data_IF_955975456977
#
_entry.id   IF_955975456977
#
_cell.length_a   1.000
_cell.length_b   1.000
_cell.length_c   1.000
_cell.angle_alpha   90.00
_cell.angle_beta   90.00
_cell.angle_gamma   90.00
#
_symmetry.space_group_name_H-M   'P 1'
#
loop_
_entity.id
_entity.type
_entity.pdbx_description
1 polymer ?
#
# COMPACT_ATOMS: atom_id res chain seq x y z
N UNK A 1 -35.32 22.10 -32.01
CA UNK A 1 -36.04 21.57 -30.29
C UNK A 1 -35.39 20.83 -29.65
N UNK A 2 -34.49 20.06 -30.17
CA UNK A 2 -34.33 18.68 -29.58
C UNK A 2 -33.02 18.69 -28.49
N UNK A 3 -32.01 19.52 -28.99
CA UNK A 3 -30.74 19.79 -28.62
C UNK A 3 -30.92 20.72 -27.19
N UNK A 4 -31.47 21.50 -27.19
CA UNK A 4 -31.61 22.31 -26.09
C UNK A 4 -32.34 21.50 -24.83
N UNK A 5 -33.09 20.40 -25.40
CA UNK A 5 -33.73 19.94 -24.25
C UNK A 5 -33.16 18.56 -23.51
N UNK A 6 -31.88 18.27 -24.45
CA UNK A 6 -31.13 17.15 -23.79
C UNK A 6 -30.05 18.03 -22.92
N UNK A 7 -29.56 19.03 -23.58
CA UNK A 7 -28.96 19.83 -22.72
C UNK A 7 -29.26 20.42 -21.01
N UNK A 8 -30.31 21.06 -21.47
CA UNK A 8 -31.98 20.85 -20.13
C UNK A 8 -31.57 19.76 -18.92
N UNK A 9 -31.89 18.80 -19.33
CA UNK A 9 -31.59 17.38 -18.75
C UNK A 9 -30.82 16.93 -18.25
N UNK A 10 -29.43 16.97 -19.18
CA UNK A 10 -27.88 16.50 -18.53
C UNK A 10 -27.57 17.69 -17.29
N UNK A 11 -27.86 19.01 -17.38
CA UNK A 11 -27.73 19.90 -16.07
C UNK A 11 -28.52 19.53 -15.14
N UNK A 12 -29.63 19.16 -15.32
CA UNK A 12 -30.37 18.95 -14.20
C UNK A 12 -30.46 17.35 -13.05
N UNK A 13 -29.71 16.39 -14.09
CA UNK A 13 -28.62 15.32 -13.80
C UNK A 13 -27.47 15.57 -12.88
N UNK A 14 -26.73 16.13 -13.50
CA UNK A 14 -25.54 16.85 -12.78
C UNK A 14 -25.59 17.46 -11.64
N UNK A 15 -26.92 18.69 -11.52
CA UNK A 15 -27.07 19.13 -10.57
C UNK A 15 -27.96 18.49 -9.06
N UNK A 16 -28.78 17.07 -9.65
CA UNK A 16 -29.06 15.94 -8.91
C UNK A 16 -28.24 15.28 -7.85
N UNK A 17 -27.15 14.74 -8.58
CA UNK A 17 -25.86 13.94 -8.70
C UNK A 17 -25.20 14.72 -7.08
N UNK A 18 -24.94 15.87 -7.71
CA UNK A 18 -23.62 17.28 -6.84
C UNK A 18 -24.89 17.42 -5.22
N UNK A 19 -26.28 17.38 -5.40
CA UNK A 19 -27.21 17.74 -4.26
C UNK A 19 -27.19 16.49 -3.46
N UNK A 20 -27.02 15.16 -3.85
CA UNK A 20 -27.31 14.15 -3.45
C UNK A 20 -25.69 13.57 -2.94
N UNK A 21 -24.40 14.04 -2.95
CA UNK A 21 -23.13 14.07 -3.04
C UNK A 21 -23.06 14.98 -1.33
N UNK A 22 -23.33 16.60 -1.40
CA UNK A 22 -23.73 17.20 -0.12
C UNK A 22 -24.86 16.75 1.17
N UNK A 23 -25.39 16.06 0.87
CA UNK A 23 -26.52 15.46 1.77
C UNK A 23 -25.69 14.55 2.38
N UNK A 24 -25.16 13.57 2.49
CA UNK A 24 -24.06 12.30 3.06
C UNK A 24 -23.10 13.02 4.24
N UNK A 25 -23.03 14.14 4.37
CA UNK A 25 -21.73 14.13 5.32
C UNK A 25 -22.37 14.58 6.38
N UNK A 26 -23.20 14.10 7.15
CA UNK A 26 -23.38 14.13 8.83
C UNK A 26 -22.21 13.31 9.35
N UNK A 27 -21.34 13.69 10.05
CA UNK A 27 -20.65 12.55 10.98
C UNK A 27 -21.32 12.50 12.31
N UNK A 28 -22.03 11.57 12.42
CA UNK A 28 -22.82 11.22 13.66
C UNK A 28 -22.02 10.64 14.33
N UNK A 29 -21.53 11.72 15.26
CA UNK A 29 -20.14 11.46 16.34
C UNK A 29 -21.03 10.68 17.21
N UNK A 30 -20.35 9.33 17.42
CA UNK A 30 -21.14 7.83 18.34
C UNK A 30 -20.64 8.82 20.26
N UNK A 31 -21.79 8.85 20.48
CA UNK A 31 -21.98 9.13 22.22
C UNK A 31 -21.38 7.93 22.87
N UNK A 32 -19.94 7.65 23.56
CA UNK A 32 -19.98 7.27 24.49
C UNK A 32 -19.97 6.93 25.83
N UNK A 33 -21.29 5.98 25.90
CA UNK A 33 -21.57 5.43 27.21
C UNK A 33 -20.71 4.05 27.42
N UNK A 34 -19.61 4.61 28.62
CA UNK A 34 -19.06 3.90 29.28
C UNK A 34 -19.81 2.73 29.74
N UNK A 35 -19.41 1.72 29.50
CA UNK A 35 -19.31 -0.29 30.37
C UNK A 35 -18.07 -0.81 30.76
N UNK A 36 -17.60 -0.68 31.74
CA UNK A 36 -16.31 -1.78 32.10
C UNK A 36 -16.54 -3.07 31.63
N UNK A 37 -15.51 -4.06 31.18
CA UNK A 37 -14.95 -4.67 31.97
C UNK A 37 -14.53 -5.95 30.81
N UNK A 38 -13.28 -5.55 30.18
CA UNK A 38 -12.35 -6.66 29.88
C UNK A 38 -11.18 -6.31 29.76
N UNK A 39 -10.71 -7.12 30.31
CA UNK A 39 -9.24 -7.26 31.40
C UNK A 39 -8.22 -7.29 30.42
N UNK A 40 -7.02 -6.26 30.76
CA UNK A 40 -6.01 -6.46 30.34
C UNK A 40 -5.11 -7.05 28.77
N UNK A 41 -5.96 -6.01 28.10
CA UNK A 41 -5.32 -4.97 26.70
C UNK A 41 -5.20 -3.37 27.03
N UNK A 42 -4.11 -3.04 27.74
CA UNK A 42 -4.00 -1.72 27.73
C UNK A 42 -4.62 -1.14 26.03
N UNK A 43 -5.79 -0.29 26.38
CA UNK A 43 -6.30 0.61 25.24
C UNK A 43 -4.83 1.28 24.00
N UNK A 44 -4.37 0.15 23.48
CA UNK A 44 -3.63 1.16 22.98
C UNK A 44 -4.05 1.24 21.51
N UNK A 45 -4.68 2.86 21.69
CA UNK A 45 -5.23 3.51 20.21
C UNK A 45 -5.02 2.84 19.03
N UNK A 46 -5.53 2.01 18.29
CA UNK A 46 -5.14 1.41 16.75
C UNK A 46 -4.61 2.70 16.02
N UNK A 47 -4.47 3.77 16.25
CA UNK A 47 -4.20 4.94 15.49
C UNK A 47 -3.01 5.73 15.93
N UNK A 48 -2.57 4.91 17.33
CA UNK A 48 -1.52 6.01 17.46
C UNK A 48 -0.23 4.98 17.14
N UNK A 49 1.07 5.49 16.97
CA UNK A 49 2.17 5.35 16.39
C UNK A 49 2.77 4.20 17.41
N UNK A 50 3.32 3.09 17.13
CA UNK A 50 3.73 2.18 17.78
C UNK A 50 5.13 2.63 18.57
N UNK A 51 5.90 1.61 19.34
CA UNK A 51 6.65 1.61 20.07
C UNK A 51 8.48 1.53 19.91
N UNK A 52 8.38 1.23 18.18
CA UNK A 52 9.55 0.91 17.65
C UNK A 52 9.78 1.83 16.76
N UNK A 53 10.71 2.47 16.43
CA UNK A 53 11.33 3.50 15.38
C UNK A 53 11.94 3.09 13.62
N UNK A 54 10.63 3.04 13.27
CA UNK A 54 11.06 2.60 11.81
C UNK A 54 12.31 3.77 10.90
N UNK A 55 13.18 2.60 10.22
CA UNK A 55 13.83 3.11 8.95
C UNK A 55 13.63 2.80 7.72
N UNK A 56 14.17 3.74 7.00
CA UNK A 56 13.83 3.04 5.47
C UNK A 56 15.25 2.64 4.77
N UNK A 57 14.53 1.27 3.69
CA UNK A 57 15.73 1.64 2.80
C UNK A 57 15.48 1.48 1.91
N UNK A 58 16.00 1.72 0.70
CA UNK A 58 15.72 1.76 -0.88
C UNK A 58 16.67 0.57 -1.56
N UNK A 59 15.90 -0.42 -1.82
CA UNK A 59 17.08 -1.68 -2.90
C UNK A 59 16.67 -1.57 -4.14
N UNK A 60 17.96 -0.95 -4.72
CA UNK A 60 18.21 -0.26 -6.15
C UNK A 60 18.42 -1.83 -6.99
N UNK A 61 18.33 -1.78 -8.56
CA UNK A 61 18.33 -3.10 -9.40
C UNK A 61 19.61 -3.13 -9.60
N UNK A 62 20.36 -2.29 -9.10
CA UNK A 62 22.19 -2.67 -9.95
C UNK A 62 22.81 -3.25 -10.21
N UNK A 63 22.93 -4.64 -9.26
CA UNK A 63 23.73 -5.54 -9.19
C UNK A 63 23.06 -7.19 -9.74
N UNK A 64 23.13 -8.27 -9.95
CA UNK A 64 23.26 -9.34 -10.50
C UNK A 64 22.70 -10.10 -9.29
N UNK A 65 22.81 -9.65 -8.37
CA UNK A 65 22.07 -10.06 -7.00
C UNK A 65 21.13 -9.66 -6.22
N UNK A 66 20.74 -8.26 -7.36
CA UNK A 66 19.85 -6.91 -6.81
C UNK A 66 17.71 -7.81 -7.34
N UNK A 67 16.86 -7.60 -6.66
CA UNK A 67 15.89 -7.47 -7.00
C UNK A 67 15.40 -7.42 -8.09
N UNK A 68 14.81 -8.31 -8.88
CA UNK A 68 14.36 -7.39 -10.30
C UNK A 68 13.75 -6.01 -11.02
N UNK A 69 13.25 -5.64 -9.43
CA UNK A 69 13.04 -3.92 -9.41
C UNK A 69 13.28 -3.54 -8.00
N UNK A 70 12.99 -1.77 -8.19
CA UNK A 70 13.14 -1.23 -6.90
C UNK A 70 12.42 -1.95 -5.76
N UNK A 71 12.80 -1.71 -4.66
CA UNK A 71 11.87 -2.73 -3.82
C UNK A 71 12.15 -1.59 -2.32
N UNK A 72 11.26 -0.97 -1.88
CA UNK A 72 11.25 0.23 -0.79
C UNK A 72 11.09 -0.72 0.79
N UNK A 73 11.66 -0.76 1.87
CA UNK A 73 11.84 -1.54 2.68
C UNK A 73 11.69 -0.27 4.06
N UNK A 74 10.12 -0.91 5.11
CA UNK A 74 10.57 -0.14 6.29
C UNK A 74 10.59 -1.20 7.34
N UNK A 75 11.78 -1.21 8.38
CA UNK A 75 11.89 -1.70 9.16
C UNK A 75 12.27 -0.78 10.65
N UNK A 76 11.38 -2.15 11.78
CA UNK A 76 12.90 -1.51 13.07
C UNK A 76 14.08 -1.20 12.72
N UNK A 77 14.49 -0.28 13.49
CA UNK A 77 15.57 -0.23 14.09
C UNK A 77 16.33 -1.10 15.18
N UNK A 78 15.79 -1.03 16.02
CA UNK A 78 15.56 -1.81 16.76
C UNK A 78 15.53 -3.22 16.58
N UNK A 79 16.90 -4.14 17.25
CA UNK A 79 17.24 -5.61 16.66
C UNK A 79 16.02 -6.37 17.47
N UNK A 80 15.43 -7.17 16.57
CA UNK A 80 14.18 -8.39 16.88
C UNK A 80 14.25 -9.25 15.78
N UNK A 81 13.51 -9.94 16.14
CA UNK A 81 12.64 -10.81 14.77
C UNK A 81 11.38 -10.50 14.78
N UNK A 82 11.05 -9.46 13.53
CA UNK A 82 9.71 -9.68 13.37
C UNK A 82 9.33 -9.94 12.25
N UNK A 83 7.71 -10.61 11.90
CA UNK A 83 6.85 -10.25 10.75
C UNK A 83 6.98 -9.69 9.82
N UNK A 84 6.68 -10.17 8.29
CA UNK A 84 7.31 -9.57 7.02
C UNK A 84 5.90 -9.48 6.51
N UNK A 85 5.57 -8.34 5.91
CA UNK A 85 4.43 -7.69 5.18
C UNK A 85 4.89 -7.05 3.56
N UNK A 86 4.45 -8.42 2.71
CA UNK A 86 4.60 -7.55 1.44
C UNK A 86 3.54 -6.91 1.03
N UNK A 87 4.12 -5.91 0.94
CA UNK A 87 3.31 -4.58 0.19
C UNK A 87 3.07 -4.73 -1.35
N UNK A 88 1.78 -4.46 -1.90
CA UNK A 88 1.49 -4.37 -3.87
C UNK A 88 1.17 -3.27 -3.51
N UNK A 89 1.67 -2.40 -3.82
CA UNK A 89 0.47 -0.91 -5.10
C UNK A 89 -0.40 -1.23 -5.67
N UNK A 90 -1.33 -0.08 -5.86
CA UNK A 90 -2.02 0.14 -7.32
C UNK A 90 -1.93 -0.02 -8.06
N UNK A 91 -2.61 -0.07 -9.39
CA UNK A 91 -1.99 0.51 -10.69
C UNK A 91 -1.74 2.01 -10.93
N UNK A 92 -0.60 2.12 -11.24
CA UNK A 92 -0.26 3.66 -11.83
C UNK A 92 0.39 4.39 -10.14
N UNK A 93 0.45 3.32 -9.26
CA UNK A 93 0.89 4.22 -7.86
C UNK A 93 2.58 3.91 -7.91
N UNK A 94 3.13 4.64 -7.25
CA UNK A 94 4.57 4.73 -6.45
C UNK A 94 4.32 3.84 -5.43
N UNK A 95 5.04 3.01 -4.45
CA UNK A 95 5.47 2.51 -3.65
C UNK A 95 5.76 4.00 -2.21
N UNK A 96 6.08 4.42 -2.76
CA UNK A 96 6.93 5.66 -1.92
C UNK A 96 5.46 6.16 -1.25
N UNK A 97 4.31 6.39 -2.00
CA UNK A 97 2.94 6.95 -1.79
C UNK A 97 2.33 6.36 -0.21
N UNK A 98 2.89 5.25 0.07
CA UNK A 98 2.11 4.78 0.93
C UNK A 98 3.48 4.71 2.75
N UNK A 99 4.53 5.83 2.49
CA UNK A 99 5.47 5.50 2.95
C UNK A 99 5.03 5.92 4.45
N UNK A 100 3.95 6.67 4.48
CA UNK A 100 3.33 7.18 6.06
C UNK A 100 2.79 5.74 6.81
N UNK A 101 1.69 4.84 5.94
CA UNK A 101 1.52 3.51 6.18
C UNK A 101 2.36 3.33 6.70
N UNK A 102 3.48 2.27 5.94
CA UNK A 102 4.43 1.61 6.21
C UNK A 102 5.42 2.29 7.41
N UNK A 103 5.31 3.58 7.69
CA UNK A 103 6.34 3.75 8.88
C UNK A 103 5.34 3.29 10.18
N UNK A 104 3.85 3.90 9.65
CA UNK A 104 3.11 3.56 11.24
C UNK A 104 3.00 2.03 11.51
N UNK A 105 2.96 0.98 10.28
CA UNK A 105 3.03 -0.48 10.46
C UNK A 105 4.33 -0.86 10.96
N UNK A 106 5.40 -0.06 10.42
CA UNK A 106 6.34 -0.76 11.17
C UNK A 106 6.71 0.04 12.56
N UNK A 107 6.44 0.98 12.99
CA UNK A 107 6.65 1.17 14.22
C UNK A 107 5.60 0.12 15.38
N UNK A 108 4.90 -1.00 14.98
CA UNK A 108 4.48 -1.39 15.94
C UNK A 108 5.36 -2.74 15.69
N UNK A 109 6.19 -3.27 15.07
CA UNK A 109 6.81 -4.07 15.26
C UNK A 109 7.20 -5.22 13.92
N UNK A 110 6.55 -4.51 12.63
CA UNK A 110 6.34 -5.06 11.46
C UNK A 110 7.85 -5.02 10.52
N UNK A 111 8.28 -5.70 9.88
CA UNK A 111 8.79 -5.52 8.61
C UNK A 111 7.49 -5.54 7.19
N UNK A 112 8.16 -3.99 6.22
CA UNK A 112 7.12 -3.96 5.59
C UNK A 112 8.17 -3.80 4.34
N UNK A 113 8.02 -4.68 2.98
CA UNK A 113 8.59 -4.70 1.67
C UNK A 113 7.74 -3.95 0.77
N UNK A 114 8.00 -3.42 -0.17
CA UNK A 114 6.87 -2.64 -1.07
C UNK A 114 7.80 -2.71 -2.51
N UNK A 115 7.76 -3.63 -3.10
CA UNK A 115 8.16 -3.94 -4.73
C UNK A 115 7.52 -2.61 -5.46
N UNK A 116 8.32 -1.82 -6.08
CA UNK A 116 7.50 -1.01 -7.36
C UNK A 116 7.60 -2.21 -8.11
N UNK A 117 6.11 -2.28 -8.60
CA UNK A 117 5.59 -3.35 -9.50
C UNK A 117 5.36 -2.38 -11.24
N UNK A 118 4.80 -1.46 -10.80
CA UNK A 118 3.99 -0.90 -12.00
C UNK A 118 4.84 0.42 -12.01
N UNK A 119 4.92 0.83 -13.74
CA UNK A 119 4.88 2.20 -13.82
C UNK A 119 3.72 3.01 -14.08
N UNK A 120 3.65 4.16 -14.49
CA UNK A 120 2.47 5.07 -14.98
C UNK A 120 1.47 4.20 -15.92
N UNK A 121 1.71 3.56 -16.31
CA UNK A 121 1.28 2.14 -18.05
C UNK A 121 1.13 0.77 -17.09
N UNK A 122 -0.07 0.33 -17.18
CA UNK A 122 -0.43 -1.38 -17.00
C UNK A 122 -0.13 -2.00 -17.93
N UNK A 123 1.10 -2.85 -17.72
CA UNK A 123 1.90 -3.75 -18.89
C UNK A 123 1.07 -3.92 -19.65
N UNK A 124 1.23 -4.14 -21.15
CA UNK A 124 0.64 -4.60 -22.24
C UNK A 124 1.02 -6.34 -21.89
N UNK A 125 -0.02 -6.83 -21.63
CA UNK A 125 -0.13 -8.08 -21.10
C UNK A 125 0.50 -9.03 -21.86
N UNK A 126 1.39 -9.11 -23.13
CA UNK A 126 2.77 -9.93 -23.55
C UNK A 126 3.76 -9.55 -23.01
N UNK A 127 4.06 -8.45 -22.44
CA UNK A 127 5.50 -8.61 -21.31
C UNK A 127 5.33 -8.68 -20.34
N UNK A 128 4.33 -9.14 -19.31
CA UNK A 128 4.31 -9.86 -18.32
C UNK A 128 4.72 -11.21 -18.57
N UNK A 129 3.97 -12.24 -19.22
CA UNK A 129 4.45 -13.34 -19.59
C UNK A 129 5.58 -14.04 -20.12
N UNK A 130 6.64 -12.39 -20.91
CA UNK A 130 7.60 -13.37 -21.22
C UNK A 130 8.56 -13.00 -19.85
N UNK A 131 8.34 -11.84 -18.91
CA UNK A 131 9.10 -11.81 -17.48
C UNK A 131 8.89 -12.84 -16.77
N UNK A 132 7.31 -13.79 -16.55
CA UNK A 132 7.32 -14.59 -15.66
C UNK A 132 7.57 -15.64 -16.31
N UNK A 133 7.74 -16.13 -17.52
CA UNK A 133 8.46 -17.28 -18.68
C UNK A 133 9.83 -17.50 -18.94
N UNK A 134 10.27 -15.81 -18.36
CA UNK A 134 12.28 -15.87 -18.60
C UNK A 134 12.34 -16.27 -17.08
N UNK A 135 12.00 -16.19 -16.11
CA UNK A 135 12.30 -15.59 -14.80
C UNK A 135 11.99 -16.56 -13.71
N UNK A 136 10.87 -18.46 -14.31
CA UNK A 136 10.92 -19.24 -13.54
C UNK A 136 11.66 -20.12 -13.31
N UNK A 137 12.81 -20.07 -14.19
CA UNK A 137 14.65 -20.42 -14.04
C UNK A 137 14.94 -19.96 -13.06
N UNK A 138 14.87 -18.67 -12.58
CA UNK A 138 15.74 -18.31 -11.37
C UNK A 138 15.38 -18.18 -10.25
N UNK A 139 13.78 -18.12 -9.94
CA UNK A 139 13.23 -18.38 -8.32
C UNK A 139 13.48 -19.67 -8.08
N UNK A 140 13.86 -20.83 -8.46
CA UNK A 140 13.99 -21.52 -8.05
C UNK A 140 16.19 -21.56 -7.95
N UNK A 141 16.15 -21.24 -8.53
CA UNK A 141 18.16 -20.91 -8.24
C UNK A 141 18.87 -19.97 -7.56
N UNK A 142 18.05 -19.98 -6.14
CA UNK A 142 18.31 -18.52 -5.13
C UNK A 142 18.59 -19.52 -4.10
N UNK A 143 19.76 -21.52 -3.92
CA UNK A 143 20.15 -22.09 -3.68
C UNK A 143 21.43 -22.12 -4.62
N UNK A 144 21.91 -21.65 -5.21
CA UNK A 144 23.31 -20.89 -5.94
C UNK A 144 24.16 -20.15 -4.66
N UNK A 145 25.51 -20.57 -4.00
CA UNK A 145 26.55 -20.50 -3.32
C UNK A 145 27.22 -18.88 -3.82
N UNK A 146 26.83 -18.15 -4.34
CA UNK A 146 27.79 -17.30 -5.57
C UNK A 146 27.24 -15.99 -4.90
N UNK A 147 26.24 -15.58 -4.14
CA UNK A 147 26.14 -14.20 -2.88
C UNK A 147 26.44 -14.37 -1.67
N UNK A 148 26.65 -16.19 -1.07
CA UNK A 148 27.27 -15.89 0.58
C UNK A 148 29.04 -15.41 0.60
N UNK A 149 29.22 -14.18 0.64
CA UNK A 149 30.45 -13.88 1.02
C UNK A 149 30.18 -12.42 1.83
#
# INVERSE_FOLDING_TARGET
MHRKKMETRLVFLLAALLATALLESKPVLPTLASEADHSVLSEVSVFETGNFHPIQSDVGTASSCSPPRSLLIFRPEEKGTYPVILFHHGTGCHNSWYSDVFKFISSHGYIVVAPQLYELMPPSGQHELDLIGSKSGKLVTLRSPVCAT
#
